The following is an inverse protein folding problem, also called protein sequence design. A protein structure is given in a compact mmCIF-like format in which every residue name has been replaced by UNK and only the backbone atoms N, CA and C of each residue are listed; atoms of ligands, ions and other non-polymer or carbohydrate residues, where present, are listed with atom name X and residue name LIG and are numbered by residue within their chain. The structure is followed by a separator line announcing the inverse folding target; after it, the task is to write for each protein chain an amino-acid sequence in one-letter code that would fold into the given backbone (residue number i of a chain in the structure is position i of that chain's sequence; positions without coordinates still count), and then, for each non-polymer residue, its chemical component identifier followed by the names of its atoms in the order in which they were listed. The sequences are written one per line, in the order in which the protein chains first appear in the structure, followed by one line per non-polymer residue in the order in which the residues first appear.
data_IF_035501312518
#
_entry.id   IF_035501312518
#
_cell.length_a   1.000
_cell.length_b   1.000
_cell.length_c   1.000
_cell.angle_alpha   90.00
_cell.angle_beta   90.00
_cell.angle_gamma   90.00
#
_symmetry.space_group_name_H-M   'P 1'
#
loop_
_entity.id
_entity.type
_entity.pdbx_description
1 polymer ?
#
# COMPACT_ATOMS: atom_id res chain seq x y z
N UNK A 1 -77.09 24.02 9.53
CA UNK A 1 -75.32 24.20 10.17
C UNK A 1 -75.26 22.94 10.14
N UNK A 2 -73.89 22.78 8.88
CA UNK A 2 -72.94 22.06 8.76
C UNK A 2 -71.88 21.54 9.14
N UNK A 3 -70.75 21.20 10.23
CA UNK A 3 -70.10 21.43 10.78
C UNK A 3 -69.14 20.82 9.70
N UNK A 4 -67.87 21.10 9.29
CA UNK A 4 -66.74 20.70 8.27
C UNK A 4 -65.47 20.28 9.19
N UNK A 5 -65.45 19.10 9.55
CA UNK A 5 -64.21 18.98 10.27
C UNK A 5 -62.80 18.71 9.35
N UNK A 6 -61.41 19.30 9.33
CA UNK A 6 -61.14 19.88 8.77
C UNK A 6 -60.23 18.62 9.25
N UNK A 7 -59.54 17.26 8.79
CA UNK A 7 -58.64 16.37 9.38
C UNK A 7 -56.91 17.17 8.46
N UNK A 8 -56.19 17.84 9.56
CA UNK A 8 -54.93 17.93 9.12
C UNK A 8 -53.98 16.32 9.21
N UNK A 9 -53.82 15.99 8.09
CA UNK A 9 -52.57 14.85 8.18
C UNK A 9 -51.44 15.61 7.90
N UNK A 10 -50.62 15.22 9.11
CA UNK A 10 -49.34 15.97 9.21
C UNK A 10 -48.33 14.76 8.82
N UNK A 11 -47.90 14.91 7.58
CA UNK A 11 -46.60 13.83 7.23
C UNK A 11 -45.19 14.35 7.66
N UNK A 12 -45.36 13.45 8.83
CA UNK A 12 -43.63 13.80 9.12
C UNK A 12 -42.41 13.26 7.89
N UNK A 13 -41.88 14.08 7.16
CA UNK A 13 -40.82 12.87 6.02
C UNK A 13 -39.59 13.41 7.58
N UNK A 14 -39.13 11.59 7.37
CA UNK A 14 -38.21 11.39 8.23
C UNK A 14 -37.12 11.53 7.41
N UNK A 15 -36.82 12.78 7.65
CA UNK A 15 -35.20 12.87 7.38
C UNK A 15 -34.17 11.51 7.65
N UNK A 16 -34.10 11.01 7.07
CA UNK A 16 -32.78 10.00 7.20
C UNK A 16 -31.69 10.44 7.43
N UNK A 17 -31.34 10.89 8.06
CA UNK A 17 -29.71 11.42 8.23
C UNK A 17 -28.78 10.36 7.82
N UNK A 18 -28.05 10.85 6.18
CA UNK A 18 -26.98 9.89 6.07
C UNK A 18 -26.06 9.75 6.93
N UNK A 19 -25.93 8.53 7.99
CA UNK A 19 -24.56 8.71 8.72
C UNK A 19 -23.16 8.52 7.84
N UNK A 20 -22.71 9.83 8.20
CA UNK A 20 -21.20 9.80 7.51
C UNK A 20 -20.42 9.17 8.06
N UNK A 21 -19.34 9.00 7.06
CA UNK A 21 -18.25 7.75 7.47
C UNK A 21 -17.79 7.44 9.07
N UNK A 22 -18.17 6.93 9.52
CA UNK A 22 -18.20 6.52 10.55
C UNK A 22 -16.93 6.16 10.71
N UNK A 23 -15.51 6.54 11.32
CA UNK A 23 -14.46 5.82 11.22
C UNK A 23 -14.22 4.81 12.51
N UNK A 24 -15.09 3.52 12.18
CA UNK A 24 -15.08 2.62 12.65
C UNK A 24 -13.79 1.94 13.33
N UNK A 25 -12.57 2.54 12.91
CA UNK A 25 -11.52 1.88 13.35
C UNK A 25 -10.84 2.68 14.70
N UNK A 26 -11.65 3.57 14.76
CA UNK A 26 -11.52 4.00 16.43
C UNK A 26 -12.75 3.95 17.20
N UNK A 27 -13.88 3.64 17.17
CA UNK A 27 -14.50 3.24 17.92
C UNK A 27 -14.61 2.34 18.89
N UNK A 28 -13.83 2.72 20.53
CA UNK A 28 -13.24 1.53 21.70
C UNK A 28 -14.52 0.75 21.31
N UNK A 29 -15.81 0.64 21.37
CA UNK A 29 -16.98 0.08 21.62
C UNK A 29 -17.16 -0.69 20.52
N UNK A 30 -16.74 -0.71 19.69
CA UNK A 30 -16.73 -2.16 18.61
C UNK A 30 -15.78 -2.97 18.99
N UNK A 31 -14.77 -3.05 19.85
CA UNK A 31 -13.95 -4.15 20.39
C UNK A 31 -14.97 -5.35 21.92
N UNK A 32 -15.77 -4.28 22.03
CA UNK A 32 -16.93 -4.96 23.23
C UNK A 32 -18.21 -5.54 21.73
N UNK A 33 -18.09 -5.06 21.11
CA UNK A 33 -19.49 -5.95 20.14
C UNK A 33 -18.92 -7.61 20.11
N UNK A 34 -19.91 -8.03 19.82
CA UNK A 34 -19.97 -9.73 19.36
C UNK A 34 -19.92 -10.06 17.75
N UNK A 35 -18.37 -10.63 18.01
CA UNK A 35 -18.63 -10.58 16.19
C UNK A 35 -19.39 -12.05 15.57
N UNK A 36 -20.02 -11.53 14.68
CA UNK A 36 -20.50 -12.54 13.53
C UNK A 36 -19.84 -13.23 12.34
N UNK A 37 -18.85 -13.74 12.77
CA UNK A 37 -17.67 -14.34 12.15
C UNK A 37 -16.85 -15.36 12.70
N UNK A 38 -16.28 -16.72 12.43
CA UNK A 38 -15.57 -17.45 12.68
C UNK A 38 -13.80 -17.50 12.49
N UNK A 39 -13.39 -17.10 13.37
CA UNK A 39 -11.80 -16.75 13.32
C UNK A 39 -11.06 -17.88 12.84
N UNK A 40 -10.04 -18.17 12.07
CA UNK A 40 -9.04 -19.28 11.89
C UNK A 40 -8.16 -18.60 11.29
N UNK A 41 -7.03 -19.55 11.24
CA UNK A 41 -5.69 -18.72 11.02
C UNK A 41 -4.75 -20.27 10.17
N UNK A 42 -4.31 -20.25 9.03
CA UNK A 42 -2.79 -20.59 8.26
C UNK A 42 -1.68 -20.13 8.52
N UNK A 43 -1.12 -20.86 9.53
CA UNK A 43 0.38 -20.76 9.78
C UNK A 43 1.20 -21.74 9.18
N UNK A 44 2.75 -21.03 9.66
CA UNK A 44 3.70 -22.18 9.37
C UNK A 44 4.01 -23.82 10.48
N UNK A 45 3.52 -23.37 11.20
CA UNK A 45 3.07 -24.07 12.44
C UNK A 45 3.32 -25.90 12.32
N UNK A 46 4.23 -26.39 12.93
CA UNK A 46 3.90 -27.82 13.11
C UNK A 46 3.05 -28.40 14.31
N UNK A 47 2.03 -29.06 13.89
CA UNK A 47 0.61 -29.61 14.07
C UNK A 47 1.21 -30.32 15.54
N UNK A 48 2.31 -31.04 15.75
CA UNK A 48 2.78 -32.27 16.27
C UNK A 48 2.91 -31.22 17.73
N UNK A 49 2.44 -31.72 18.99
CA UNK A 49 2.30 -31.23 20.21
C UNK A 49 3.90 -31.19 20.64
N UNK A 50 4.21 -30.04 21.56
CA UNK A 50 6.02 -30.09 21.67
C UNK A 50 6.75 -30.22 20.75
N UNK A 51 6.80 -30.08 19.72
CA UNK A 51 7.12 -30.01 18.42
C UNK A 51 7.82 -28.05 18.26
N UNK A 52 8.62 -27.87 18.39
CA UNK A 52 9.27 -26.50 17.54
C UNK A 52 9.73 -26.15 16.57
N UNK A 53 9.48 -27.02 15.45
CA UNK A 53 9.84 -27.32 14.25
C UNK A 53 8.55 -26.06 13.05
N UNK A 54 8.84 -25.32 13.17
CA UNK A 54 7.91 -24.49 12.91
C UNK A 54 8.03 -23.98 11.51
N UNK A 55 8.77 -23.81 10.98
CA UNK A 55 9.73 -22.95 9.79
C UNK A 55 8.93 -23.95 8.45
N UNK A 56 9.51 -23.20 7.48
CA UNK A 56 9.47 -23.56 6.19
C UNK A 56 10.11 -22.97 5.20
N UNK A 57 10.75 -23.92 4.63
CA UNK A 57 11.87 -23.81 3.88
C UNK A 57 11.42 -23.89 2.19
N UNK A 58 12.26 -22.75 1.72
CA UNK A 58 11.92 -22.76 0.29
C UNK A 58 13.10 -22.31 -1.03
N UNK A 59 13.60 -23.73 -1.31
CA UNK A 59 14.97 -23.32 -2.35
C UNK A 59 14.38 -22.18 -3.61
N UNK A 60 15.47 -22.23 -3.94
CA UNK A 60 15.30 -21.14 -5.27
C UNK A 60 14.00 -21.85 -6.24
N UNK A 61 13.41 -20.32 -6.68
CA UNK A 61 12.58 -20.81 -7.37
C UNK A 61 11.08 -21.74 -7.19
N UNK A 62 11.24 -22.07 -5.67
CA UNK A 62 10.15 -22.81 -5.39
C UNK A 62 9.01 -21.67 -4.65
N UNK A 63 7.94 -22.24 -4.91
CA UNK A 63 6.37 -21.46 -4.24
C UNK A 63 5.86 -22.30 -3.56
N UNK A 64 5.81 -21.78 -1.87
CA UNK A 64 4.74 -21.74 -0.91
C UNK A 64 3.50 -21.66 -1.02
N UNK A 65 2.44 -22.01 -0.51
CA UNK A 65 1.18 -21.96 -0.48
C UNK A 65 0.75 -21.34 0.92
N UNK A 66 1.34 -20.28 1.77
CA UNK A 66 0.81 -19.72 3.35
C UNK A 66 -0.60 -19.62 4.01
N UNK A 67 -1.74 -19.55 2.70
CA UNK A 67 -2.95 -19.69 2.67
C UNK A 67 -3.78 -20.63 1.26
N UNK A 68 -4.66 -21.08 1.19
CA UNK A 68 -5.59 -21.57 0.51
C UNK A 68 -7.24 -21.48 1.16
N UNK A 69 -8.08 -20.30 1.46
CA UNK A 69 -9.02 -20.03 2.22
C UNK A 69 -10.22 -20.46 1.62
N UNK A 70 -10.87 -20.90 1.86
CA UNK A 70 -12.73 -20.98 1.25
C UNK A 70 -13.32 -20.07 2.25
N UNK A 71 -13.74 -19.31 0.57
CA UNK A 71 -14.84 -17.90 1.17
C UNK A 71 -16.65 -18.27 1.47
N UNK A 72 -17.11 -17.24 1.84
CA UNK A 72 -16.72 -16.22 1.77
C UNK A 72 -16.28 -15.71 2.68
N UNK A 73 -15.05 -14.61 3.13
CA UNK A 73 -13.99 -13.99 3.78
C UNK A 73 -13.43 -12.91 3.60
N UNK A 74 -12.80 -12.78 4.52
CA UNK A 74 -11.75 -11.12 4.57
C UNK A 74 -10.38 -11.74 5.61
N UNK A 75 -9.35 -11.69 5.12
CA UNK A 75 -7.95 -11.70 5.39
C UNK A 75 -7.84 -10.56 6.00
N UNK A 76 -7.56 -10.71 7.50
CA UNK A 76 -7.58 -9.44 8.48
C UNK A 76 -5.86 -9.17 9.14
N UNK A 77 -5.05 -10.27 8.94
CA UNK A 77 -3.52 -10.12 9.33
C UNK A 77 -3.03 -10.81 8.62
N UNK A 78 -1.28 -10.22 8.12
CA UNK A 78 -0.24 -11.50 7.64
C UNK A 78 0.87 -11.07 8.96
N UNK A 79 1.27 -11.89 9.40
CA UNK A 79 2.67 -11.74 9.78
C UNK A 79 3.81 -12.65 9.22
N UNK A 80 4.74 -12.17 8.63
CA UNK A 80 5.37 -13.01 8.00
C UNK A 80 7.11 -12.61 8.69
N UNK A 81 7.96 -13.76 9.13
CA UNK A 81 9.41 -13.36 9.24
C UNK A 81 10.36 -14.09 8.71
N UNK A 82 11.20 -13.98 7.81
CA UNK A 82 12.37 -14.94 6.72
C UNK A 82 13.43 -14.80 7.44
N UNK A 83 14.28 -15.80 7.27
CA UNK A 83 15.94 -16.06 7.52
C UNK A 83 16.45 -16.62 6.26
N UNK A 84 17.04 -15.40 5.54
CA UNK A 84 17.89 -15.21 4.65
C UNK A 84 18.84 -14.44 4.63
N UNK A 85 20.09 -15.30 4.04
CA UNK A 85 21.75 -14.80 4.21
C UNK A 85 22.02 -13.98 2.42
N UNK A 86 20.96 -13.65 1.93
CA UNK A 86 21.16 -13.33 0.12
C UNK A 86 21.08 -11.48 0.55
N UNK A 87 21.82 -11.02 -0.20
CA UNK A 87 21.95 -9.53 0.12
C UNK A 87 20.31 -9.05 -0.87
N UNK A 88 20.13 -7.87 -0.45
CA UNK A 88 18.56 -7.47 -1.16
C UNK A 88 17.18 -8.56 -0.70
N UNK A 89 17.18 -9.95 0.42
CA UNK A 89 16.46 -10.68 0.03
C UNK A 89 15.02 -10.38 0.16
N UNK A 90 14.54 -9.24 1.02
CA UNK A 90 12.99 -8.61 0.51
C UNK A 90 12.67 -8.20 -0.74
N UNK A 91 13.59 -7.88 -1.69
CA UNK A 91 13.14 -8.06 -2.82
C UNK A 91 12.80 -9.17 -3.88
N UNK A 92 13.86 -10.61 -3.48
CA UNK A 92 14.10 -11.57 -3.80
C UNK A 92 12.65 -12.32 -3.44
N UNK A 93 12.07 -12.47 -2.58
CA UNK A 93 10.66 -12.85 -1.89
C UNK A 93 9.32 -12.28 -2.48
N UNK A 94 8.77 -12.87 -3.27
CA UNK A 94 7.59 -12.43 -4.52
C UNK A 94 6.28 -12.88 -3.40
N UNK A 95 5.45 -11.87 -2.74
CA UNK A 95 4.23 -12.23 -2.11
C UNK A 95 3.31 -11.83 -3.23
N UNK A 96 2.24 -13.45 -3.22
CA UNK A 96 1.01 -12.65 -4.21
C UNK A 96 -0.30 -13.56 -3.53
N UNK A 97 -1.51 -12.48 -4.16
CA UNK A 97 -2.55 -12.96 -3.73
C UNK A 97 -3.52 -13.03 -5.06
N UNK A 98 -4.66 -14.25 -4.88
CA UNK A 98 -5.34 -14.79 -6.21
C UNK A 98 -6.90 -14.90 -5.13
N UNK A 99 -8.41 -13.88 -5.58
CA UNK A 99 -8.96 -14.29 -5.24
C UNK A 99 -10.44 -14.87 -6.63
N UNK A 100 -11.07 -15.65 -5.53
CA UNK A 100 -11.80 -16.62 -6.47
C UNK A 100 -11.71 -17.22 -7.67
N UNK A 101 -10.19 -18.00 -7.18
CA UNK A 101 -9.70 -18.86 -8.09
C UNK A 101 -9.40 -17.89 -9.65
N UNK A 102 -8.71 -16.95 -9.79
CA UNK A 102 -8.69 -16.05 -10.70
C UNK A 102 -6.96 -16.52 -10.98
N UNK A 103 -6.76 -16.68 -11.92
CA UNK A 103 -5.17 -17.20 -12.42
C UNK A 103 -4.10 -15.67 -12.61
N UNK A 104 -4.46 -14.61 -12.60
CA UNK A 104 -3.92 -13.19 -12.55
C UNK A 104 -3.94 -13.10 -11.26
N UNK A 105 -2.74 -12.97 -10.49
CA UNK A 105 -2.35 -12.39 -8.66
C UNK A 105 -3.00 -11.03 -8.66
N UNK A 106 -4.02 -10.67 -7.75
CA UNK A 106 -4.52 -9.30 -7.52
C UNK A 106 -3.36 -8.57 -6.65
N UNK A 107 -2.54 -8.81 -6.02
CA UNK A 107 -1.18 -8.29 -5.09
C UNK A 107 -0.38 -9.35 -5.40
N UNK A 108 0.90 -8.87 -6.78
CA UNK A 108 2.07 -9.26 -6.56
C UNK A 108 2.88 -8.29 -6.50
N UNK A 109 3.79 -8.57 -5.35
CA UNK A 109 4.51 -7.55 -5.30
C UNK A 109 6.12 -8.45 -4.65
N UNK A 110 7.33 -7.60 -4.30
CA UNK A 110 8.70 -8.31 -3.59
C UNK A 110 7.89 -8.18 -1.97
N UNK A 111 8.15 -9.03 -0.79
CA UNK A 111 7.70 -9.13 -0.06
C UNK A 111 7.98 -8.11 1.04
N UNK A 112 9.45 -7.17 0.98
CA UNK A 112 10.06 -5.59 1.73
C UNK A 112 8.50 -5.04 0.88
N UNK A 113 8.56 -4.83 -0.22
CA UNK A 113 7.59 -3.19 -0.93
C UNK A 113 6.27 -3.19 -0.09
N UNK A 114 6.48 -4.69 0.11
CA UNK A 114 4.28 -4.90 0.18
C UNK A 114 4.25 -4.59 1.83
N UNK A 115 5.28 -4.44 2.41
CA UNK A 115 5.27 -4.39 3.96
C UNK A 115 5.88 -2.86 4.18
N UNK A 116 6.13 -2.43 3.32
CA UNK A 116 6.30 -0.50 2.74
C UNK A 116 7.41 -0.12 3.47
N UNK A 117 8.52 -1.24 3.07
CA UNK A 117 10.28 -1.27 3.11
C UNK A 117 10.57 -1.40 1.78
N UNK A 118 10.91 -0.88 0.50
CA UNK A 118 11.34 -1.17 -0.44
C UNK A 118 13.02 -1.35 -0.39
N UNK A 119 13.89 -0.91 -1.48
CA UNK A 119 15.16 -1.82 -1.86
C UNK A 119 16.15 -2.48 -1.31
N UNK A 120 14.96 -3.44 -0.93
CA UNK A 120 15.83 -4.72 -0.24
C UNK A 120 16.14 -4.52 0.87
N UNK A 121 15.70 -3.54 1.89
CA UNK A 121 15.88 -3.29 3.00
C UNK A 121 15.52 -4.03 4.17
N UNK A 122 15.61 -3.75 5.62
CA UNK A 122 15.15 -3.76 6.57
C UNK A 122 14.83 -2.74 7.48
N UNK A 123 14.03 -2.25 7.92
CA UNK A 123 13.87 -1.29 8.95
C UNK A 123 12.44 -1.28 9.32
N UNK A 124 12.59 -0.73 10.70
CA UNK A 124 11.13 -0.45 11.75
C UNK A 124 10.22 0.22 10.94
N UNK A 125 8.78 0.17 11.09
CA UNK A 125 7.66 0.72 10.59
C UNK A 125 6.37 0.81 11.68
N UNK A 126 6.20 1.98 11.59
CA UNK A 126 5.20 1.78 12.39
C UNK A 126 3.49 2.55 12.47
N UNK A 127 2.81 1.85 11.30
CA UNK A 127 1.47 2.28 10.91
C UNK A 127 0.41 1.52 11.55
N UNK A 128 -1.19 2.22 10.98
CA UNK A 128 -2.37 1.42 10.97
C UNK A 128 -2.22 0.49 10.05
N UNK A 129 -1.59 0.32 8.91
CA UNK A 129 -1.91 -0.65 8.12
C UNK A 129 -1.01 -1.67 7.90
N UNK A 130 0.34 -1.44 7.96
CA UNK A 130 1.73 -2.22 8.13
C UNK A 130 2.46 -1.76 9.21
N UNK A 131 3.47 -2.65 9.87
CA UNK A 131 4.40 -2.66 11.01
C UNK A 131 5.18 -3.76 11.02
N UNK A 132 6.48 -3.03 10.89
CA UNK A 132 7.26 -3.86 11.05
C UNK A 132 8.45 -3.38 12.50
N UNK A 133 8.43 -4.69 12.95
CA UNK A 133 9.14 -4.35 14.61
C UNK A 133 10.86 -5.72 14.76
N UNK A 134 11.28 -4.95 15.18
CA UNK A 134 12.54 -5.85 15.58
C UNK A 134 13.32 -5.89 14.35
N UNK A 135 13.79 -4.72 14.04
CA UNK A 135 14.81 -3.83 13.28
C UNK A 135 13.71 -4.17 11.84
N UNK A 136 12.88 -4.03 11.54
CA UNK A 136 12.10 -4.44 10.37
C UNK A 136 12.13 -6.25 9.45
N UNK A 137 12.44 -6.99 11.01
CA UNK A 137 12.55 -8.56 10.40
C UNK A 137 11.00 -9.00 10.89
N UNK A 138 9.78 -8.77 11.73
CA UNK A 138 8.49 -9.32 12.18
C UNK A 138 7.67 -7.86 11.24
N UNK A 139 7.43 -8.63 10.41
CA UNK A 139 5.88 -7.73 9.39
C UNK A 139 4.67 -7.90 9.61
N UNK A 140 4.42 -7.16 9.57
CA UNK A 140 2.58 -6.96 9.90
C UNK A 140 1.97 -6.00 9.08
N UNK A 141 0.69 -7.03 8.26
CA UNK A 141 -0.24 -6.39 7.82
C UNK A 141 -1.29 -6.54 8.00
N UNK A 142 -2.36 -5.30 8.24
CA UNK A 142 -3.76 -5.34 8.52
C UNK A 142 -4.49 -4.80 7.64
N UNK A 143 -4.13 -4.71 6.21
CA UNK A 143 -4.80 -4.58 5.14
C UNK A 143 -5.81 -5.24 5.04
N UNK A 144 -7.22 -5.06 5.13
CA UNK A 144 -8.93 -5.73 4.81
C UNK A 144 -8.67 -6.87 3.71
N UNK A 145 -8.68 -7.76 3.34
CA UNK A 145 -8.47 -8.67 1.96
C UNK A 145 -9.98 -9.52 1.75
N UNK A 146 -11.20 -8.76 1.53
CA UNK A 146 -12.17 -9.20 1.73
C UNK A 146 -12.04 -10.58 -0.47
N UNK A 147 -12.77 -11.68 0.65
CA UNK A 147 -13.24 -12.82 -0.98
C UNK A 147 -14.63 -13.30 -0.57
N UNK A 148 -14.97 -13.81 -2.24
CA UNK A 148 -16.21 -13.94 -2.01
C UNK A 148 -16.27 -15.71 -2.04
N UNK A 149 -15.09 -16.23 -2.94
CA UNK A 149 -15.30 -17.90 -3.08
C UNK A 149 -13.80 -18.06 -2.22
N UNK A 150 -12.30 -17.44 -2.68
CA UNK A 150 -11.72 -18.61 -1.74
C UNK A 150 -10.31 -17.23 -2.24
N UNK A 151 -9.17 -17.48 -1.17
CA UNK A 151 -8.58 -16.61 -1.38
C UNK A 151 -7.12 -17.28 -1.20
N UNK A 152 -6.12 -17.62 -2.34
CA UNK A 152 -4.96 -17.96 -1.81
C UNK A 152 -3.45 -16.92 -2.28
N UNK A 153 -3.19 -17.37 -1.09
CA UNK A 153 -1.53 -16.49 -0.88
C UNK A 153 -0.10 -17.25 -1.01
N UNK A 154 0.47 -16.87 -1.74
CA UNK A 154 1.91 -17.73 -1.91
C UNK A 154 3.17 -16.79 -1.84
N UNK A 155 4.20 -17.03 -1.65
CA UNK A 155 5.42 -16.51 -1.69
C UNK A 155 6.54 -17.47 -2.22
N UNK A 156 7.33 -16.80 -3.32
CA UNK A 156 8.13 -17.40 -4.40
C UNK A 156 9.79 -17.15 -3.98
N UNK A 157 10.82 -17.87 -3.61
CA UNK A 157 11.86 -17.47 -3.96
C UNK A 157 12.20 -17.03 -5.32
N UNK A 158 12.45 -16.02 -5.21
CA UNK A 158 13.29 -15.24 -6.86
C UNK A 158 14.81 -15.75 -6.69
N UNK A 159 15.36 -15.67 -5.16
CA UNK A 159 16.66 -15.91 -5.03
C UNK A 159 17.68 -17.23 -5.55
N UNK A 160 18.84 -16.59 -4.95
CA UNK A 160 19.72 -18.24 -5.41
C UNK A 160 19.71 -18.95 -4.21
N UNK A 161 19.70 -18.40 -3.01
CA UNK A 161 19.82 -18.91 -1.67
C UNK A 161 18.70 -19.59 -1.51
N UNK A 162 18.48 -20.76 -0.11
CA UNK A 162 17.38 -21.35 0.48
C UNK A 162 16.58 -19.85 1.74
N UNK A 163 15.53 -19.96 1.19
CA UNK A 163 14.93 -18.78 2.35
C UNK A 163 14.24 -19.90 3.74
N UNK A 164 13.91 -19.47 4.40
CA UNK A 164 13.26 -19.90 5.50
C UNK A 164 12.20 -19.00 5.86
N UNK A 165 11.07 -19.32 6.17
CA UNK A 165 9.70 -18.14 6.64
C UNK A 165 9.33 -19.37 7.98
N UNK A 166 8.49 -17.77 8.77
CA UNK A 166 7.66 -18.27 9.63
C UNK A 166 6.49 -17.36 9.24
N UNK A 167 5.02 -17.65 9.33
CA UNK A 167 4.17 -16.76 8.77
C UNK A 167 3.19 -17.29 9.71
N UNK A 168 2.17 -16.51 9.96
CA UNK A 168 0.62 -16.65 10.44
C UNK A 168 -0.33 -15.74 9.18
N UNK A 169 -1.51 -16.29 8.22
CA UNK A 169 -2.47 -15.62 7.91
C UNK A 169 -3.62 -15.68 9.06
N UNK A 170 -4.13 -14.45 9.40
CA UNK A 170 -5.48 -15.13 9.76
C UNK A 170 -6.70 -14.42 9.51
N UNK A 171 -7.75 -15.06 9.49
CA UNK A 171 -8.62 -15.16 8.41
C UNK A 171 -10.09 -14.71 9.14
N UNK A 172 -11.08 -14.01 8.96
CA UNK A 172 -12.59 -14.29 9.07
C UNK A 172 -13.19 -15.05 7.98
N UNK A 173 -13.88 -15.75 8.26
CA UNK A 173 -15.13 -16.79 7.40
C UNK A 173 -16.61 -16.25 8.00
N UNK A 174 -16.85 -15.76 7.17
CA UNK A 174 -18.46 -15.68 6.81
C UNK A 174 -19.39 -16.27 6.28
N UNK A 175 -20.92 -15.92 6.85
CA UNK A 175 -21.97 -16.61 6.19
C UNK A 175 -22.14 -15.90 4.85
N UNK A 176 -21.73 -14.66 4.72
CA UNK A 176 -22.39 -13.90 3.89
C UNK A 176 -21.32 -12.77 3.35
N UNK A 177 -20.90 -11.99 2.65
CA UNK A 177 -20.34 -10.23 2.70
C UNK A 177 -21.45 -9.40 1.79
N UNK A 178 -21.36 -8.07 2.43
CA UNK A 178 -21.82 -7.32 1.49
C UNK A 178 -21.05 -7.37 -0.19
N UNK A 179 -22.00 -7.14 -0.82
CA UNK A 179 -21.54 -6.96 -2.75
C UNK A 179 -21.09 -5.56 -2.93
N UNK A 180 -20.61 -4.90 -2.39
CA UNK A 180 -20.00 -3.33 -2.32
C UNK A 180 -18.70 -3.41 -1.75
N UNK A 181 -18.56 -4.77 -1.24
CA UNK A 181 -16.96 -4.46 -1.10
C UNK A 181 -15.86 -4.57 -1.91
N UNK A 182 -15.02 -3.98 -1.92
CA UNK A 182 -13.91 -4.00 -3.21
C UNK A 182 -13.03 -4.85 -2.54
N UNK A 183 -12.35 -5.58 -3.68
CA UNK A 183 -10.45 -6.30 -3.94
C UNK A 183 -9.75 -6.01 -3.60
N UNK A 184 -8.91 -6.35 -1.96
CA UNK A 184 -7.50 -5.86 -1.99
C UNK A 184 -6.58 -5.81 -3.74
N UNK A 185 -6.16 -4.96 -3.79
CA UNK A 185 -4.94 -4.88 -5.09
C UNK A 185 -3.66 -4.10 -4.78
N UNK A 186 -2.76 -5.16 -4.61
CA UNK A 186 -1.28 -4.44 -4.73
C UNK A 186 -0.11 -4.40 -6.23
N UNK A 187 0.32 -3.68 -6.76
CA UNK A 187 1.16 -3.83 -7.52
C UNK A 187 2.52 -3.22 -7.73
N UNK A 188 3.54 -4.11 -7.85
CA UNK A 188 4.97 -3.10 -7.98
C UNK A 188 5.37 -2.51 -9.35
N UNK A 189 5.70 -1.60 -9.23
CA UNK A 189 6.31 -1.39 -10.13
C UNK A 189 7.73 -0.40 -10.09
N UNK A 190 8.93 -0.91 -11.13
CA UNK A 190 10.19 0.03 -11.12
C UNK A 190 10.44 0.45 -12.44
N UNK A 191 11.75 1.56 -12.08
CA UNK A 191 11.79 2.47 -13.11
C UNK A 191 13.67 2.68 -12.99
N UNK A 192 14.10 1.98 -13.66
CA UNK A 192 15.88 1.44 -13.49
C UNK A 192 16.31 1.90 -14.70
N UNK A 193 17.28 3.17 -15.02
CA UNK A 193 17.03 4.32 -14.68
C UNK A 193 15.53 4.86 -14.65
N UNK A 194 15.10 5.68 -13.92
CA UNK A 194 13.94 6.73 -14.26
C UNK A 194 13.77 7.66 -15.37
N UNK A 195 12.63 7.18 -15.85
CA UNK A 195 12.55 7.67 -17.49
C UNK A 195 12.62 9.34 -17.50
N UNK A 196 13.59 10.07 -18.25
CA UNK A 196 13.85 11.50 -17.63
C UNK A 196 12.52 11.77 -18.96
N UNK A 197 11.85 13.34 -18.49
CA UNK A 197 10.85 13.54 -19.15
C UNK A 197 9.41 13.08 -18.97
N UNK A 198 9.28 12.32 -18.11
CA UNK A 198 8.29 11.59 -17.98
C UNK A 198 7.72 11.53 -16.69
N UNK A 199 6.70 11.67 -16.33
CA UNK A 199 6.15 11.71 -14.76
C UNK A 199 6.23 9.76 -14.14
N UNK A 200 6.70 9.54 -12.93
CA UNK A 200 6.43 8.38 -12.60
C UNK A 200 5.04 8.15 -12.12
N UNK A 201 4.25 6.73 -12.56
CA UNK A 201 3.27 6.61 -12.69
C UNK A 201 3.66 5.63 -11.18
N UNK A 202 2.52 5.91 -10.19
CA UNK A 202 2.23 4.58 -9.01
C UNK A 202 1.39 3.84 -9.60
N UNK A 203 0.45 4.48 -10.20
CA UNK A 203 -0.57 3.88 -11.16
C UNK A 203 -1.27 3.83 -11.86
N UNK A 204 -2.09 3.41 -13.30
CA UNK A 204 -2.40 3.33 -14.10
C UNK A 204 -3.66 2.31 -14.13
N UNK A 205 -4.52 2.67 -14.34
CA UNK A 205 -6.02 1.27 -14.05
C UNK A 205 -7.13 2.07 -14.69
N UNK A 206 -8.08 0.75 -15.06
CA UNK A 206 -9.33 0.80 -15.74
C UNK A 206 -9.98 -0.04 -14.54
N UNK A 207 -11.05 0.84 -14.49
CA UNK A 207 -12.09 -0.26 -13.55
C UNK A 207 -13.16 0.42 -12.34
N UNK A 208 -13.43 0.33 -11.53
CA UNK A 208 -14.10 0.93 -10.56
C UNK A 208 -13.50 0.40 -9.20
N UNK A 209 -12.82 1.38 -8.58
CA UNK A 209 -12.64 1.47 -6.73
C UNK A 209 -11.98 2.58 -6.25
N UNK A 210 -11.05 2.49 -5.50
CA UNK A 210 -10.42 3.44 -4.73
C UNK A 210 -9.17 3.49 -4.32
N UNK A 211 -8.20 4.51 -4.49
CA UNK A 211 -6.77 4.23 -3.90
C UNK A 211 -6.67 4.43 -2.64
N UNK A 212 -5.79 3.66 -2.06
CA UNK A 212 -5.91 3.59 -0.91
C UNK A 212 -3.91 3.73 -0.17
N UNK A 213 -3.15 4.01 -1.30
CA UNK A 213 -2.11 4.67 -1.15
C UNK A 213 -1.45 4.28 -1.52
N UNK A 214 0.27 4.44 -1.34
CA UNK A 214 1.41 4.33 -2.16
C UNK A 214 2.87 4.12 -1.36
N UNK A 215 3.44 2.99 -1.63
CA UNK A 215 5.19 3.03 -0.77
C UNK A 215 6.07 3.45 -2.40
N UNK A 216 6.36 4.32 -2.27
CA UNK A 216 7.55 4.69 -3.11
C UNK A 216 9.06 5.02 -2.48
N UNK A 217 9.98 3.95 -3.14
CA UNK A 217 11.07 3.95 -2.51
C UNK A 217 12.08 4.02 -3.92
N UNK A 218 13.39 4.98 -3.33
CA UNK A 218 13.96 6.09 -4.43
C UNK A 218 15.83 5.53 -3.75
N UNK A 219 16.58 5.38 -5.06
CA UNK A 219 17.84 5.42 -4.64
C UNK A 219 18.72 6.75 -5.46
N UNK A 220 19.43 7.53 -5.07
CA UNK A 220 19.36 8.52 -5.55
C UNK A 220 20.61 8.51 -6.52
N UNK A 221 20.48 8.88 -7.28
CA UNK A 221 21.65 9.03 -8.49
C UNK A 221 22.80 10.40 -8.36
N UNK A 222 22.11 11.35 -7.73
CA UNK A 222 22.93 12.36 -7.96
C UNK A 222 23.03 13.08 -6.32
N UNK A 223 23.71 14.26 -6.42
CA UNK A 223 23.88 14.73 -4.96
C UNK A 223 23.25 15.99 -4.88
N UNK A 224 22.17 16.19 -4.03
CA UNK A 224 21.42 17.47 -3.99
C UNK A 224 19.55 17.06 -3.96
N UNK A 225 18.71 17.79 -3.68
CA UNK A 225 17.05 17.53 -3.43
C UNK A 225 16.35 16.98 -5.01
N UNK A 226 15.97 15.61 -4.95
CA UNK A 226 15.27 15.42 -6.21
C UNK A 226 14.04 15.37 -5.85
N UNK A 227 13.29 16.11 -4.92
CA UNK A 227 11.65 15.98 -4.07
C UNK A 227 10.98 16.87 -4.41
N UNK A 228 11.17 17.92 -5.55
CA UNK A 228 10.21 19.15 -6.02
C UNK A 228 8.99 18.34 -6.58
N UNK A 229 9.04 17.82 -7.17
CA UNK A 229 7.80 17.08 -7.82
C UNK A 229 6.04 16.93 -7.56
N UNK A 230 5.59 17.26 -7.54
CA UNK A 230 3.99 16.94 -7.31
C UNK A 230 3.28 16.07 -7.63
N UNK A 231 2.96 15.62 -6.87
CA UNK A 231 1.26 14.54 -7.06
C UNK A 231 0.50 14.83 -7.93
N UNK A 232 -0.01 13.64 -8.94
CA UNK A 232 -1.02 14.17 -10.05
C UNK A 232 -2.18 13.02 -9.40
N UNK A 233 -3.04 13.36 -9.49
CA UNK A 233 -4.52 11.83 -10.01
C UNK A 233 -5.45 13.06 -11.10
N UNK A 234 -5.78 11.59 -12.38
CA UNK A 234 -6.56 12.16 -12.97
C UNK A 234 -7.42 10.65 -12.83
N UNK A 235 -8.53 11.48 -12.16
CA UNK A 235 -10.02 10.45 -11.97
C UNK A 235 -10.72 10.44 -13.20
N UNK A 236 -11.17 9.30 -13.51
CA UNK A 236 -12.01 8.87 -14.60
C UNK A 236 -12.16 9.72 -16.16
N UNK A 237 -11.01 9.35 -16.28
CA UNK A 237 -10.36 10.40 -17.63
C UNK A 237 -10.23 11.42 -17.99
N UNK A 238 -10.10 12.17 -16.97
CA UNK A 238 -10.26 14.00 -16.69
C UNK A 238 -9.03 14.33 -17.64
N UNK A 239 -9.01 15.21 -18.19
CA UNK A 239 -7.84 16.10 -18.96
C UNK A 239 -6.63 16.88 -18.01
N UNK A 240 -7.59 16.67 -17.05
CA UNK A 240 -6.41 17.82 -15.89
C UNK A 240 -6.70 16.71 -14.77
N UNK A 241 -5.36 17.19 -13.50
CA UNK A 241 -5.50 16.33 -12.29
C UNK A 241 -6.26 16.89 -11.54
N UNK A 242 -7.45 16.53 -10.89
CA UNK A 242 -8.38 16.40 -10.12
C UNK A 242 -8.19 17.01 -8.79
N UNK A 243 -6.47 16.57 -7.92
CA UNK A 243 -5.71 16.12 -7.39
C UNK A 243 -4.06 16.78 -7.43
N UNK A 244 -3.97 17.58 -6.64
CA UNK A 244 -2.92 18.15 -7.26
C UNK A 244 -1.40 18.55 -6.05
N UNK A 245 -0.51 17.76 -6.18
CA UNK A 245 0.57 18.32 -4.44
C UNK A 245 1.27 19.18 -4.62
N UNK A 246 2.49 19.66 -4.02
CA UNK A 246 2.75 20.91 -4.00
C UNK A 246 4.26 20.53 -3.41
N UNK A 247 4.76 19.15 -3.98
CA UNK A 247 6.12 17.99 -3.59
C UNK A 247 6.16 16.82 -3.47
N UNK A 248 7.25 16.13 -3.31
CA UNK A 248 7.37 14.78 -3.04
C UNK A 248 7.13 14.35 -1.70
N UNK A 249 7.90 14.90 -1.07
CA UNK A 249 7.60 14.95 0.82
C UNK A 249 6.46 15.88 0.96
N UNK A 250 6.09 16.42 0.54
CA UNK A 250 4.48 16.96 0.28
C UNK A 250 3.64 16.17 0.38
N UNK A 251 3.30 15.13 -0.48
CA UNK A 251 2.87 13.73 -0.99
C UNK A 251 3.09 13.12 0.55
N UNK A 252 3.98 12.56 1.11
CA UNK A 252 4.10 12.17 2.45
C UNK A 252 3.81 12.95 3.55
N UNK A 253 2.95 14.12 3.38
CA UNK A 253 3.37 15.07 4.52
C UNK A 253 4.46 15.22 5.13
N UNK A 254 4.92 15.32 4.77
CA UNK A 254 6.46 15.60 5.35
C UNK A 254 6.57 17.42 4.91
N UNK A 255 7.83 17.73 5.54
CA UNK A 255 8.14 18.93 5.15
C UNK A 255 9.63 19.75 4.81
N UNK A 256 10.38 19.92 4.18
CA UNK A 256 11.24 20.77 3.39
C UNK A 256 12.96 19.41 3.84
N UNK A 257 12.33 18.17 3.06
CA UNK A 257 12.50 17.26 3.10
C UNK A 257 12.56 15.81 3.88
N UNK A 258 12.93 14.57 3.67
CA UNK A 258 11.80 13.11 4.05
C UNK A 258 13.22 13.38 5.24
N UNK A 259 12.49 12.68 6.76
CA UNK A 259 13.25 12.47 7.78
C UNK A 259 12.27 11.19 8.11
N UNK A 260 13.51 10.32 8.66
CA UNK A 260 13.31 9.07 9.53
C UNK A 260 12.00 8.91 10.33
N UNK A 261 10.60 8.64 9.98
CA UNK A 261 9.70 8.62 10.71
C UNK A 261 8.52 7.89 10.18
N UNK A 262 7.77 7.54 11.12
CA UNK A 262 6.45 6.64 11.63
C UNK A 262 5.14 7.02 11.75
N UNK A 263 4.02 7.44 11.28
CA UNK A 263 2.90 7.89 11.73
C UNK A 263 1.87 6.69 11.17
N UNK A 264 0.46 6.65 11.72
CA UNK A 264 -0.62 6.34 11.86
C UNK A 264 -0.39 6.15 9.82
N UNK A 265 -0.51 7.00 9.18
CA UNK A 265 -1.00 7.46 7.68
C UNK A 265 0.09 7.27 6.63
N UNK A 266 1.17 7.74 7.33
CA UNK A 266 2.24 8.54 6.23
C UNK A 266 3.87 7.99 7.09
N UNK A 267 4.70 8.13 6.74
CA UNK A 267 6.27 8.43 7.36
C UNK A 267 7.43 7.83 6.31
N UNK A 268 8.67 8.01 6.65
CA UNK A 268 9.46 7.43 5.35
C UNK A 268 10.48 6.84 6.05
N UNK A 269 10.55 5.35 6.56
CA UNK A 269 11.23 4.27 7.36
C UNK A 269 12.60 4.28 7.45
N UNK A 270 13.10 4.95 5.51
CA UNK A 270 14.34 4.89 5.40
C UNK A 270 14.09 6.50 4.93
N UNK A 271 15.61 7.39 5.30
CA UNK A 271 15.50 8.41 4.80
C UNK A 271 17.20 9.03 5.17
N UNK A 272 18.03 8.13 4.31
CA UNK A 272 19.43 8.27 4.31
C UNK A 272 20.50 9.86 4.11
N UNK A 273 19.54 10.62 3.48
CA UNK A 273 19.95 11.90 2.87
C UNK A 273 19.78 12.25 1.56
N UNK A 274 20.68 13.55 1.28
CA UNK A 274 20.65 13.70 -0.12
C UNK A 274 21.97 13.34 -1.18
N UNK A 275 22.51 12.25 -1.25
CA UNK A 275 23.93 12.19 -1.69
C UNK A 275 23.59 10.66 -2.36
N UNK A 276 24.26 11.05 -3.51
CA UNK A 276 24.42 9.77 -4.23
C UNK A 276 24.46 8.18 -3.99
N UNK A 277 23.33 7.27 -3.90
CA UNK A 277 23.36 6.40 -3.47
C UNK A 277 22.31 6.10 -2.24
N UNK A 278 22.19 7.42 -2.00
CA UNK A 278 21.11 7.46 -0.78
C UNK A 278 19.79 7.17 -0.90
N UNK A 279 18.90 6.12 -0.20
CA UNK A 279 18.00 5.55 -0.19
C UNK A 279 16.73 6.57 0.79
N UNK A 280 15.35 6.24 -0.22
CA UNK A 280 14.76 7.07 0.63
C UNK A 280 13.96 5.58 0.66
N UNK A 281 12.60 5.47 1.35
CA UNK A 281 11.33 4.98 1.48
C UNK A 281 9.97 5.30 1.91
N UNK A 282 9.58 6.59 1.30
CA UNK A 282 8.14 6.89 1.86
C UNK A 282 6.97 5.90 1.89
N UNK A 283 5.90 6.16 2.58
CA UNK A 283 4.48 5.49 2.51
C UNK A 283 3.48 6.21 2.90
N UNK A 284 2.59 6.68 2.47
CA UNK A 284 1.22 7.48 2.35
C UNK A 284 -0.21 6.26 2.11
N UNK A 285 -0.75 5.87 3.81
CA UNK A 285 -2.28 4.92 3.42
C UNK A 285 -3.06 6.10 3.22
N UNK A 286 -3.67 6.10 1.89
CA UNK A 286 -4.79 7.26 2.28
C UNK A 286 -6.30 6.12 2.52
N UNK A 287 -6.66 5.87 3.64
CA UNK A 287 -7.09 5.46 4.30
C UNK A 287 -8.19 6.40 4.83
N UNK A 288 -8.25 7.27 5.53
CA UNK A 288 -8.92 8.58 5.89
C UNK A 288 -9.40 9.63 4.51
N UNK A 289 -8.41 9.25 3.39
CA UNK A 289 -8.77 10.39 2.62
C UNK A 289 -8.33 9.61 1.12
N UNK A 290 -9.52 8.38 0.55
CA UNK A 290 -9.01 7.52 -0.45
C UNK A 290 -9.63 8.12 -1.51
N UNK A 291 -9.05 8.08 -2.99
CA UNK A 291 -9.82 8.53 -3.91
C UNK A 291 -10.37 7.87 -4.93
N UNK A 292 -11.53 7.82 -4.95
CA UNK A 292 -12.46 6.73 -5.48
C UNK A 292 -12.36 7.08 -7.05
N UNK A 293 -12.73 6.44 -7.70
CA UNK A 293 -12.79 6.64 -9.20
C UNK A 293 -14.03 5.11 -9.85
N UNK A 294 -14.61 5.61 -10.87
CA UNK A 294 -15.66 4.83 -11.08
C UNK A 294 -15.25 4.12 -12.57
N UNK A 295 -14.35 4.74 -13.43
CA UNK A 295 -13.86 4.72 -14.63
C UNK A 295 -12.49 3.96 -14.57
N UNK A 296 -11.38 5.22 -14.31
CA UNK A 296 -10.25 5.07 -14.67
C UNK A 296 -9.66 6.03 -13.02
N UNK A 297 -8.37 5.34 -13.01
CA UNK A 297 -7.57 6.01 -12.36
C UNK A 297 -5.87 6.18 -12.73
N UNK A 298 -5.41 7.90 -13.36
CA UNK A 298 -4.17 7.14 -13.08
C UNK A 298 -3.50 8.09 -12.35
N UNK A 299 -2.62 7.72 -11.51
CA UNK A 299 -1.43 8.14 -10.37
C UNK A 299 -0.26 8.45 -10.37
N UNK A 300 0.79 9.68 -10.16
CA UNK A 300 1.69 9.37 -10.60
C UNK A 300 2.27 10.93 -9.76
N UNK A 301 3.48 11.00 -9.64
CA UNK A 301 4.52 11.77 -9.61
C UNK A 301 5.34 12.68 -10.51
N UNK A 302 5.45 14.10 -10.56
CA UNK A 302 6.33 14.53 -11.52
C UNK A 302 8.10 14.15 -10.66
N UNK A 303 8.99 14.12 -12.07
CA UNK A 303 10.43 14.28 -11.56
C UNK A 303 10.79 15.51 -11.50
N UNK A 304 10.68 15.77 -10.93
CA UNK A 304 11.30 17.21 -10.28
C UNK A 304 12.26 17.38 -9.36
N UNK A 305 13.90 18.48 -9.26
CA UNK A 305 14.25 18.59 -8.09
C UNK A 305 15.15 19.64 -8.86
N UNK A 306 16.37 19.77 -8.03
CA UNK A 306 17.64 20.78 -8.00
C UNK A 306 18.76 19.62 -8.36
N UNK A 307 20.16 20.64 -8.87
CA UNK A 307 21.33 19.97 -8.76
C UNK A 307 22.03 21.09 -8.28
N UNK A 308 23.54 21.46 -8.28
CA UNK A 308 24.58 22.31 -8.56
C UNK A 308 25.41 22.12 -9.78
N UNK A 309 25.81 23.66 -9.63
CA UNK A 309 26.15 23.86 -11.04
C UNK A 309 27.95 23.23 -10.66
N UNK A 310 29.14 23.28 -11.41
CA UNK A 310 30.49 22.99 -11.06
C UNK A 310 30.99 24.38 -10.28
N UNK A 311 30.21 25.44 -10.50
CA UNK A 311 30.76 26.83 -9.14
C UNK A 311 29.67 26.99 -8.33
N UNK A 312 28.68 25.81 -7.66
CA UNK A 312 28.49 25.53 -6.64
C UNK A 312 27.59 26.26 -6.72
N UNK A 313 26.52 27.03 -7.51
CA UNK A 313 25.33 27.37 -7.26
C UNK A 313 24.36 26.49 -7.55
N UNK A 314 23.04 27.08 -6.97
CA UNK A 314 21.82 26.15 -7.21
C UNK A 314 21.80 26.36 -8.89
N UNK A 315 21.24 24.90 -9.36
CA UNK A 315 20.40 24.35 -10.73
C UNK A 315 19.45 24.17 -10.07
N UNK A 316 18.42 25.13 -11.15
CA UNK A 316 16.74 24.48 -10.57
C UNK A 316 16.72 24.19 -12.31
N UNK A 317 15.90 23.18 -11.97
CA UNK A 317 15.24 22.24 -13.51
C UNK A 317 14.76 23.60 -14.42
N UNK A 318 14.95 23.75 -15.24
CA UNK A 318 14.05 24.25 -16.69
C UNK A 318 12.78 24.02 -16.72
N UNK A 319 11.68 24.62 -16.53
CA UNK A 319 10.72 23.88 -16.92
C UNK A 319 10.59 23.82 -18.43
N UNK A 320 10.08 23.01 -18.93
CA UNK A 320 10.01 23.01 -20.49
C UNK A 320 8.45 23.74 -20.67
N UNK A 321 8.13 24.66 -21.72
CA UNK A 321 7.33 25.10 -22.32
C UNK A 321 6.10 24.85 -22.37
N UNK A 322 4.96 24.15 -21.49
CA UNK A 322 3.60 23.65 -22.12
C UNK A 322 3.37 22.50 -20.81
N UNK A 323 4.11 21.73 -20.31
CA UNK A 323 3.36 21.05 -19.06
C UNK A 323 4.81 20.27 -18.20
N UNK A 324 4.63 20.49 -17.12
CA UNK A 324 5.53 20.39 -16.17
C UNK A 324 6.96 20.22 -16.34
N UNK A 325 7.78 20.43 -15.03
CA UNK A 325 9.47 20.45 -15.30
C UNK A 325 10.08 19.02 -15.80
N UNK A 326 10.30 19.08 -17.11
CA UNK A 326 11.09 17.55 -17.53
C UNK A 326 12.67 17.75 -17.36
N UNK A 327 13.09 17.07 -16.15
CA UNK A 327 14.16 17.06 -15.33
C UNK A 327 15.19 15.94 -16.17
N UNK A 328 15.83 16.59 -17.45
CA UNK A 328 16.88 15.63 -17.74
C UNK A 328 18.46 16.00 -17.21
N UNK A 329 18.09 14.60 -16.35
CA UNK A 329 19.41 14.19 -15.58
C UNK A 329 19.54 13.82 -13.97
N UNK A 330 18.42 14.24 -13.30
CA UNK A 330 18.19 13.97 -11.79
C UNK A 330 17.86 12.66 -11.37
N UNK A 331 17.08 12.08 -12.75
CA UNK A 331 16.82 10.43 -12.53
C UNK A 331 17.35 9.60 -13.37
N UNK A 332 18.62 9.90 -13.62
CA UNK A 332 19.48 8.60 -14.00
C UNK A 332 20.25 7.72 -13.37
#
# INVERSE_FOLDING_TARGET
MKSLLLSFLMFVSGVAAAQGPQNDFLNSLDVARLKNYSASRSSSENRYVFSNDDSKHLLPGETLVLADLPGPGVVSHIWVTVADNEYAWPRLARLRVYYDGKKTPSVDSPLGDFFGVGNGYEADLNSNMVQNNSLGRARNSYWPMPFQKACKITVTDEGDRRMTLYYHVDWRKYASLPGDLGYFHAYYRQEHPAVAGRNYAFLNIRGRGQYVGTVLSIIQSQISWFGEGDDLFYVDGATHPQIFGTGSEDYFNEAWGPRESSAPWTGSPVAEGERVGSRLTGYRWRVPDAIPFTKSLWAGIEHYGWTYNPDGTVRSGERPSGYGPSYRGLWR
#
